data_IF_002994255133
#
_entry.id   IF_002994255133
#
_cell.length_a   1.000
_cell.length_b   1.000
_cell.length_c   1.000
_cell.angle_alpha   90.00
_cell.angle_beta   90.00
_cell.angle_gamma   90.00
#
_symmetry.space_group_name_H-M   'P 1'
#
loop_
_entity.id
_entity.type
_entity.pdbx_description
1 polymer ?
#
# COMPACT_ATOMS: atom_id res chain seq x y z
N UNK A 1 -22.37 6.10 -29.28
CA UNK A 1 -21.79 5.36 -28.05
C UNK A 1 -20.25 6.50 -27.85
N UNK A 2 -19.93 7.07 -27.07
CA UNK A 2 -18.95 8.10 -26.57
C UNK A 2 -17.99 8.07 -25.91
N UNK A 3 -17.84 6.89 -25.12
CA UNK A 3 -16.72 6.47 -24.40
C UNK A 3 -15.49 5.24 -25.06
N UNK A 4 -15.31 5.27 -26.54
CA UNK A 4 -14.70 4.43 -26.76
C UNK A 4 -13.96 3.17 -26.33
N UNK A 5 -15.23 3.09 -24.99
CA UNK A 5 -14.49 1.57 -24.07
C UNK A 5 -15.04 0.34 -24.87
N UNK A 6 -14.72 -0.60 -24.69
CA UNK A 6 -15.28 -2.28 -25.21
C UNK A 6 -16.61 -2.70 -24.24
N UNK A 7 -17.83 -2.57 -24.70
CA UNK A 7 -18.87 -3.13 -24.07
C UNK A 7 -18.62 -4.33 -23.35
N UNK A 8 -18.98 -3.88 -21.46
CA UNK A 8 -18.60 -4.89 -21.02
C UNK A 8 -17.58 -5.28 -20.02
N UNK A 9 -16.59 -3.54 -20.25
CA UNK A 9 -15.60 -3.29 -19.59
C UNK A 9 -16.09 -2.59 -18.15
N UNK A 10 -15.26 -2.77 -17.25
CA UNK A 10 -16.30 -2.07 -16.09
C UNK A 10 -15.61 -0.25 -16.40
N UNK A 11 -16.29 0.83 -15.68
CA UNK A 11 -15.68 2.21 -16.43
C UNK A 11 -14.35 2.50 -14.82
N UNK A 12 -14.91 1.56 -13.79
CA UNK A 12 -14.03 2.10 -12.04
C UNK A 12 -14.36 0.92 -11.60
N UNK A 13 -13.81 0.02 -11.25
CA UNK A 13 -13.11 -0.66 -10.92
C UNK A 13 -13.41 -1.07 -9.12
N UNK A 14 -12.96 0.70 -8.43
CA UNK A 14 -13.30 0.44 -7.24
C UNK A 14 -14.44 2.05 -6.80
N UNK A 15 -14.98 1.53 -5.90
CA UNK A 15 -15.77 3.03 -4.81
C UNK A 15 -15.25 3.55 -4.32
N UNK A 16 -15.44 4.50 -3.95
CA UNK A 16 -15.13 5.63 -2.46
C UNK A 16 -16.73 6.09 -2.43
N UNK A 17 -16.96 5.89 -0.67
CA UNK A 17 -19.16 6.43 -0.42
C UNK A 17 -18.18 7.12 0.82
N UNK A 18 -18.85 8.21 0.51
CA UNK A 18 -18.72 9.13 1.98
C UNK A 18 -20.47 9.30 2.62
N UNK A 19 -20.68 8.97 3.73
CA UNK A 19 -21.79 8.54 4.10
C UNK A 19 -21.48 9.88 5.22
N UNK A 20 -22.30 9.97 5.29
CA UNK A 20 -23.11 11.43 6.95
C UNK A 20 -23.90 10.60 7.49
N UNK A 21 -23.50 9.98 8.57
CA UNK A 21 -23.95 9.05 9.20
C UNK A 21 -24.41 9.33 10.69
N UNK A 22 -24.78 10.30 10.52
CA UNK A 22 -24.88 11.38 12.16
C UNK A 22 -26.42 10.41 12.98
N UNK A 23 -26.25 9.55 14.16
CA UNK A 23 -27.14 8.97 14.01
C UNK A 23 -28.22 10.03 15.17
N UNK A 24 -29.63 10.40 14.53
CA UNK A 24 -30.25 11.17 14.81
C UNK A 24 -30.52 10.66 16.30
N UNK A 25 -30.44 11.70 17.66
CA UNK A 25 -30.92 10.75 18.40
C UNK A 25 -31.89 10.69 18.56
N UNK A 26 -32.68 9.39 18.90
CA UNK A 26 -33.70 8.79 18.83
C UNK A 26 -34.63 8.17 17.70
N UNK A 27 -33.87 8.05 16.58
CA UNK A 27 -33.95 7.13 15.18
C UNK A 27 -33.51 6.02 15.92
N UNK A 28 -34.43 4.48 16.78
CA UNK A 28 -33.99 3.25 16.13
C UNK A 28 -33.76 3.04 14.72
N UNK A 29 -32.67 2.87 14.28
CA UNK A 29 -31.87 2.47 13.18
C UNK A 29 -32.50 1.57 12.76
N UNK A 30 -33.72 1.18 12.43
CA UNK A 30 -34.17 -0.01 11.83
C UNK A 30 -34.37 -1.03 12.68
N UNK A 31 -34.35 -0.98 13.86
CA UNK A 31 -34.56 -1.58 15.38
C UNK A 31 -35.47 -2.20 15.18
N UNK A 32 -36.01 -3.17 14.36
CA UNK A 32 -37.22 -4.10 15.35
C UNK A 32 -37.21 -4.67 17.05
N UNK A 33 -38.73 -4.64 17.38
CA UNK A 33 -38.49 -5.02 18.71
C UNK A 33 -38.59 -6.31 18.86
N UNK A 34 -37.45 -7.16 19.50
CA UNK A 34 -36.93 -8.44 19.53
C UNK A 34 -36.39 -9.27 18.73
N UNK A 35 -35.37 -8.08 17.31
CA UNK A 35 -34.27 -8.38 16.57
C UNK A 35 -33.42 -7.94 16.89
N UNK A 36 -32.05 -8.99 16.89
CA UNK A 36 -30.66 -8.08 17.20
C UNK A 36 -30.05 -8.45 15.87
N UNK A 37 -29.83 -7.37 15.09
CA UNK A 37 -28.44 -7.15 14.14
C UNK A 37 -27.19 -7.83 13.97
N UNK A 38 -26.95 -8.96 13.77
CA UNK A 38 -25.57 -9.44 13.56
C UNK A 38 -24.27 -8.99 12.63
N UNK A 39 -24.97 -9.04 11.99
CA UNK A 39 -24.26 -8.46 10.78
C UNK A 39 -24.79 -7.15 9.36
N UNK A 40 -24.18 -6.34 9.27
CA UNK A 40 -24.47 -5.68 7.73
C UNK A 40 -23.79 -5.72 7.16
N UNK A 41 -23.68 -6.39 5.84
CA UNK A 41 -23.05 -6.28 4.83
C UNK A 41 -23.65 -5.51 3.76
N UNK A 42 -22.93 -4.37 3.09
CA UNK A 42 -23.01 -3.63 1.73
C UNK A 42 -22.96 -4.49 0.13
N UNK A 43 -23.53 -5.36 -0.57
CA UNK A 43 -22.91 -5.90 -1.29
C UNK A 43 -22.34 -5.08 -2.53
N UNK A 44 -21.35 -4.74 -3.01
CA UNK A 44 -20.90 -3.94 -4.16
C UNK A 44 -20.73 -4.99 -5.19
N UNK A 45 -21.11 -4.20 -6.66
CA UNK A 45 -20.39 -4.92 -7.76
C UNK A 45 -18.80 -4.58 -8.08
N UNK A 46 -18.22 -4.04 -6.96
CA UNK A 46 -16.84 -3.55 -7.32
C UNK A 46 -15.94 -4.37 -6.59
N UNK A 47 -14.66 -4.65 -7.35
CA UNK A 47 -13.61 -5.16 -6.58
C UNK A 47 -12.87 -4.75 -5.41
N UNK A 48 -12.88 -3.30 -5.49
CA UNK A 48 -13.24 -2.60 -3.81
C UNK A 48 -14.02 -1.51 -3.60
N UNK A 49 -14.26 -1.65 -2.42
CA UNK A 49 -14.98 -0.41 -2.18
C UNK A 49 -15.05 -0.17 -0.83
N UNK A 50 -14.75 1.36 -0.64
CA UNK A 50 -14.45 2.23 0.60
C UNK A 50 -15.40 2.60 0.82
N UNK A 51 -15.67 2.63 2.30
CA UNK A 51 -16.90 4.05 2.95
C UNK A 51 -16.35 4.67 4.41
N UNK A 52 -16.28 5.62 3.77
CA UNK A 52 -16.08 6.86 4.74
C UNK A 52 -17.88 7.11 6.21
N UNK A 53 -17.81 6.39 7.16
CA UNK A 53 -19.32 6.86 7.40
C UNK A 53 -18.83 8.10 9.02
N UNK A 54 -19.17 9.37 8.58
CA UNK A 54 -19.31 10.06 9.41
C UNK A 54 -20.02 10.23 10.66
N UNK A 55 -19.75 9.96 11.80
CA UNK A 55 -20.36 10.05 12.80
C UNK A 55 -20.36 10.85 13.60
N UNK A 56 -20.16 12.40 13.23
CA UNK A 56 -20.48 13.57 13.86
C UNK A 56 -19.31 13.95 14.86
N UNK A 57 -18.95 12.70 15.47
CA UNK A 57 -17.73 12.43 16.57
C UNK A 57 -16.31 11.94 16.63
N UNK A 58 -16.35 11.24 15.10
CA UNK A 58 -15.34 11.08 14.25
C UNK A 58 -15.28 9.94 13.33
N UNK A 59 -14.97 9.72 12.82
CA UNK A 59 -14.96 8.58 11.49
C UNK A 59 -14.75 7.13 11.37
N UNK A 60 -15.61 6.50 10.78
CA UNK A 60 -15.21 5.15 10.63
C UNK A 60 -14.98 4.68 9.50
N UNK A 61 -14.16 4.13 8.89
CA UNK A 61 -13.17 3.77 7.42
C UNK A 61 -13.44 2.01 7.45
N UNK A 62 -14.22 1.91 6.62
CA UNK A 62 -14.75 0.38 5.97
C UNK A 62 -14.18 0.18 4.27
N UNK A 63 -13.44 -0.64 4.50
CA UNK A 63 -13.17 -1.47 2.90
C UNK A 63 -13.63 -2.81 3.11
N UNK A 64 -14.41 -3.17 1.74
CA UNK A 64 -14.67 -4.29 1.12
C UNK A 64 -13.72 -4.79 -0.11
N UNK A 65 -12.98 -5.46 0.02
CA UNK A 65 -12.76 -6.15 -1.10
C UNK A 65 -13.08 -8.00 -1.00
N UNK A 66 -12.87 -7.78 -2.78
CA UNK A 66 -12.99 -9.44 -3.23
C UNK A 66 -11.70 -10.26 -2.79
N UNK A 67 -12.14 -11.73 -2.67
CA UNK A 67 -10.85 -12.40 -2.08
C UNK A 67 -10.12 -12.18 -3.00
N UNK A 68 -8.57 -12.35 -2.37
CA UNK A 68 -7.19 -12.00 -3.47
C UNK A 68 -6.80 -10.38 -3.14
N UNK A 69 -7.60 -9.71 -2.36
CA UNK A 69 -7.29 -8.60 -2.24
C UNK A 69 -7.06 -8.36 -0.78
N UNK A 70 -6.22 -7.59 -0.28
CA UNK A 70 -6.00 -7.21 1.13
C UNK A 70 -6.68 -6.21 1.70
N UNK A 71 -7.87 -6.58 2.16
CA UNK A 71 -8.71 -5.14 2.93
C UNK A 71 -8.52 -4.66 3.66
N UNK A 72 -7.74 -5.09 5.05
CA UNK A 72 -6.96 -4.78 5.86
C UNK A 72 -5.49 -4.16 5.79
N UNK A 73 -4.58 -4.89 4.68
CA UNK A 73 -3.71 -3.38 4.54
C UNK A 73 -3.90 -2.57 3.73
N UNK A 74 -5.10 -2.51 2.74
CA UNK A 74 -5.80 -1.14 2.28
C UNK A 74 -5.98 -0.39 2.78
N UNK A 75 -6.80 -0.77 4.26
CA UNK A 75 -7.84 -0.07 5.19
C UNK A 75 -6.19 0.77 5.89
N UNK A 76 -5.45 -0.19 6.55
CA UNK A 76 -3.95 0.33 7.30
C UNK A 76 -3.34 1.65 5.86
N UNK A 77 -3.35 0.92 5.16
CA UNK A 77 -2.79 2.62 3.99
C UNK A 77 -3.58 3.66 3.98
N UNK A 78 -4.87 3.37 3.71
CA UNK A 78 -5.72 4.33 3.78
C UNK A 78 -5.80 5.26 4.93
N UNK A 79 -5.72 4.94 6.06
CA UNK A 79 -5.74 5.36 7.44
C UNK A 79 -4.42 6.53 7.31
N UNK A 80 -3.08 5.64 7.19
CA UNK A 80 -1.85 6.32 6.80
C UNK A 80 -2.18 7.56 6.21
N UNK A 81 -2.38 7.30 5.03
CA UNK A 81 -2.53 8.51 4.11
C UNK A 81 -3.75 9.42 4.61
N UNK A 82 -5.03 8.85 4.94
CA UNK A 82 -5.76 9.88 5.84
C UNK A 82 -5.10 10.84 7.18
N UNK A 83 -4.38 10.61 7.91
CA UNK A 83 -3.80 11.03 8.66
C UNK A 83 -2.53 12.08 8.56
N UNK A 84 -2.10 11.25 7.30
CA UNK A 84 -1.11 11.98 6.37
C UNK A 84 -1.51 13.43 6.18
N UNK A 85 -1.85 13.81 4.97
CA UNK A 85 -2.87 14.07 4.75
C UNK A 85 -4.22 15.80 5.93
N UNK A 86 -3.95 14.62 7.11
CA UNK A 86 -4.95 16.18 7.83
C UNK A 86 -3.71 16.51 8.53
N UNK A 87 -2.98 15.84 8.84
CA UNK A 87 -1.43 16.44 9.37
C UNK A 87 -1.24 17.60 8.45
N UNK A 88 -0.91 17.08 7.26
CA UNK A 88 -0.01 18.61 6.23
C UNK A 88 -0.96 19.61 5.93
N UNK A 89 -2.74 19.03 6.08
CA UNK A 89 -3.50 20.43 5.91
C UNK A 89 -3.28 21.31 7.48
N UNK A 90 -2.62 20.59 8.57
CA UNK A 90 -2.94 20.95 10.21
C UNK A 90 -1.76 22.42 9.99
N UNK A 91 -0.44 21.52 9.33
CA UNK A 91 0.66 22.17 10.26
C UNK A 91 1.63 22.55 8.51
N UNK A 92 1.45 22.68 7.21
CA UNK A 92 2.01 22.22 6.25
C UNK A 92 1.24 22.34 5.18
N UNK A 93 0.41 23.09 5.47
CA UNK A 93 -0.48 23.05 4.02
C UNK A 93 -0.11 23.11 2.41
N UNK A 94 1.24 23.26 2.13
CA UNK A 94 1.89 23.79 1.09
C UNK A 94 2.43 22.49 0.60
N UNK A 95 2.63 21.45 1.92
CA UNK A 95 3.42 20.08 1.27
C UNK A 95 3.02 19.52 0.09
N UNK A 96 3.34 18.94 -0.74
CA UNK A 96 2.81 18.31 -1.99
C UNK A 96 2.64 16.90 -1.59
N UNK A 97 1.43 17.01 -2.28
CA UNK A 97 0.20 16.24 -2.02
C UNK A 97 1.26 14.46 -2.58
N UNK A 98 2.27 14.19 -3.01
CA UNK A 98 3.30 13.08 -3.66
C UNK A 98 4.23 13.08 -2.62
N UNK A 99 4.56 13.96 -1.11
CA UNK A 99 5.21 13.65 -0.28
C UNK A 99 4.63 13.33 1.22
N UNK A 100 3.48 13.06 0.92
CA UNK A 100 2.19 12.34 1.97
C UNK A 100 2.51 11.10 1.99
N UNK A 101 3.14 10.50 3.14
CA UNK A 101 3.29 8.85 3.18
C UNK A 101 2.06 8.31 3.40
N UNK A 102 1.73 7.37 2.52
CA UNK A 102 0.89 6.10 2.34
C UNK A 102 1.08 5.06 3.10
N UNK A 103 2.58 4.73 3.30
CA UNK A 103 3.18 3.49 3.89
C UNK A 103 3.62 4.00 5.73
N UNK A 104 2.74 3.29 6.45
CA UNK A 104 3.18 3.56 7.56
C UNK A 104 4.46 2.98 8.05
N UNK A 105 5.14 3.41 9.54
CA UNK A 105 6.73 3.23 9.52
C UNK A 105 6.37 1.34 9.75
N UNK A 106 5.69 0.70 10.39
CA UNK A 106 5.69 -0.67 10.48
C UNK A 106 5.64 -1.05 9.67
N UNK A 107 4.78 -0.95 8.27
CA UNK A 107 5.10 -1.48 7.25
C UNK A 107 6.20 -1.49 6.15
N UNK A 108 6.61 -0.13 6.69
CA UNK A 108 7.91 0.31 5.82
C UNK A 108 9.07 -0.45 6.38
N UNK A 109 9.22 -0.40 8.04
CA UNK A 109 10.02 -1.60 8.32
C UNK A 109 9.80 -2.82 7.57
N UNK A 110 8.54 -3.71 7.71
CA UNK A 110 8.06 -5.17 7.79
C UNK A 110 8.47 -5.22 5.97
N UNK A 111 8.48 -3.87 5.07
CA UNK A 111 9.31 -4.06 3.80
C UNK A 111 10.38 -3.79 3.30
N UNK A 112 11.33 -3.17 4.03
CA UNK A 112 12.77 -2.85 4.19
C UNK A 112 13.23 -4.54 5.07
N UNK A 113 12.82 -4.87 5.99
CA UNK A 113 13.24 -6.06 6.16
C UNK A 113 13.41 -7.36 5.84
N UNK A 114 12.22 -7.38 4.60
CA UNK A 114 11.95 -8.68 3.68
C UNK A 114 13.40 -7.78 2.36
N UNK A 115 13.49 -6.99 1.97
CA UNK A 115 14.15 -6.68 0.41
C UNK A 115 15.50 -6.37 1.23
N UNK A 116 16.19 -6.62 2.05
CA UNK A 116 17.22 -6.43 2.69
C UNK A 116 17.83 -8.33 3.14
N UNK A 117 18.76 -8.90 1.68
CA UNK A 117 19.12 -10.07 1.91
C UNK A 117 20.07 -9.81 2.81
N UNK A 118 20.82 -11.28 2.94
CA UNK A 118 21.89 -11.10 3.54
C UNK A 118 22.93 -9.85 3.45
N UNK A 119 23.52 -9.18 4.35
CA UNK A 119 25.02 -8.15 4.23
C UNK A 119 25.88 -9.21 3.99
N UNK A 120 26.37 -8.72 2.95
CA UNK A 120 27.40 -9.60 2.96
C UNK A 120 28.62 -8.29 3.38
N UNK A 121 29.92 -9.33 4.23
CA UNK A 121 30.67 -8.37 4.82
C UNK A 121 31.32 -7.96 3.32
N UNK A 122 32.10 -6.41 3.12
CA UNK A 122 32.32 -6.01 2.45
C UNK A 122 33.96 -6.09 2.74
N UNK A 123 34.46 -6.91 1.51
CA UNK A 123 35.76 -7.22 1.65
C UNK A 123 36.37 -5.92 1.92
N UNK A 124 37.60 -6.08 3.13
CA UNK A 124 38.17 -3.93 3.26
C UNK A 124 39.01 -3.65 2.84
N UNK A 125 39.73 -4.45 1.72
CA UNK A 125 40.65 -4.84 0.88
C UNK A 125 40.16 -4.33 -0.82
N UNK A 126 40.66 -3.65 -1.21
CA UNK A 126 40.32 -2.91 -2.92
C UNK A 126 40.29 -3.76 -3.79
N UNK A 127 39.72 -3.49 -4.91
CA UNK A 127 39.77 -4.55 -6.04
C UNK A 127 41.01 -4.66 -6.36
N UNK A 128 42.38 -4.22 -6.63
CA UNK A 128 43.17 -4.45 -7.30
C UNK A 128 44.02 -5.25 -5.86
N UNK A 129 44.15 -5.13 -4.97
CA UNK A 129 44.19 -5.93 -4.07
C UNK A 129 44.05 -7.23 -3.54
N UNK A 130 41.90 -7.46 -3.73
CA UNK A 130 41.58 -9.00 -3.67
C UNK A 130 42.47 -9.46 -5.48
N UNK A 131 42.74 -8.45 -6.75
CA UNK A 131 43.43 -9.32 -8.12
C UNK A 131 44.41 -10.15 -7.71
N UNK A 132 45.53 -9.34 -6.77
CA UNK A 132 46.92 -9.14 -6.49
C UNK A 132 47.25 -11.04 -5.64
N UNK A 133 46.04 -10.76 -4.84
CA UNK A 133 46.19 -11.90 -3.67
C UNK A 133 45.15 -13.16 -4.48
N UNK A 134 44.31 -13.09 -5.71
CA UNK A 134 44.34 -14.12 -6.32
C UNK A 134 45.51 -14.77 -7.52
N UNK A 135 46.00 -13.80 -7.98
CA UNK A 135 47.27 -14.04 -9.07
C UNK A 135 48.01 -14.72 -8.19
N UNK A 136 48.91 -14.51 -6.44
CA UNK A 136 49.48 -15.60 -6.06
C UNK A 136 49.00 -16.82 -5.89
N UNK A 137 47.73 -16.71 -5.76
CA UNK A 137 46.92 -17.94 -5.24
C UNK A 137 46.87 -18.89 -6.87
N UNK A 138 47.09 -18.33 -7.70
CA UNK A 138 46.85 -18.97 -8.98
C UNK A 138 47.10 -18.12 -10.04
N UNK A 139 48.56 -18.35 -10.46
CA UNK A 139 49.04 -17.74 -11.34
C UNK A 139 48.64 -18.07 -12.98
N UNK A 140 48.96 -19.15 -13.05
CA UNK A 140 48.61 -19.69 -14.30
C UNK A 140 47.24 -20.02 -14.72
N UNK A 141 46.08 -19.13 -13.72
CA UNK A 141 44.84 -19.24 -13.97
C UNK A 141 44.52 -18.59 -15.46
N UNK A 142 43.38 -18.97 -16.19
CA UNK A 142 42.97 -18.21 -17.75
C UNK A 142 42.08 -16.82 -16.47
N UNK A 143 43.02 -15.65 -16.66
CA UNK A 143 41.93 -14.45 -15.82
C UNK A 143 40.86 -13.70 -17.36
N UNK A 144 41.45 -13.84 -18.52
CA UNK A 144 40.74 -13.03 -19.64
C UNK A 144 40.60 -14.14 -20.62
N UNK A 145 39.87 -14.42 -21.53
CA UNK A 145 39.69 -14.58 -23.11
C UNK A 145 38.97 -13.92 -23.47
N UNK A 146 39.74 -13.30 -25.03
CA UNK A 146 38.90 -12.51 -25.79
C UNK A 146 39.17 -13.03 -27.23
N UNK A 147 37.92 -13.25 -28.12
CA UNK A 147 38.44 -13.13 -29.31
C UNK A 147 39.10 -12.29 -29.85
N UNK A 148 40.32 -12.68 -31.21
CA UNK A 148 41.10 -12.51 -31.83
C UNK A 148 40.60 -11.38 -32.66
N UNK A 149 40.58 -10.10 -32.21
CA UNK A 149 39.78 -9.15 -33.37
C UNK A 149 40.51 -9.25 -34.55
N UNK A 150 39.30 -9.15 -35.69
CA UNK A 150 39.61 -8.87 -36.86
C UNK A 150 40.48 -7.42 -36.97
#
# INVERSE_FOLDING_TARGET
QASGVPGGSPLFTSLFNYRHSHAVPGADGGRLPGVRTLLTRDVSNYPVAVAVDDLGSGFELTVDAVSGVDAEGLCRLLLTCVDGLARALATTPELPLTDVDVVGPDESRRLLAQGRGPSAEEPGALLPELLAERVCVGPDAVAVVAEDGE
#
